data_IF_478540992690
#
_entry.id   IF_478540992690
#
_cell.length_a   1.000
_cell.length_b   1.000
_cell.length_c   1.000
_cell.angle_alpha   90.00
_cell.angle_beta   90.00
_cell.angle_gamma   90.00
#
_symmetry.space_group_name_H-M   'P 1'
#
loop_
_entity.id
_entity.type
_entity.pdbx_description
1 polymer ?
#
# COMPACT_ATOMS: atom_id res chain seq x y z
N UNK A 1 11.39 -8.93 18.87
CA UNK A 1 10.40 -7.81 18.20
C UNK A 1 10.66 -6.54 18.68
N UNK A 2 11.09 -5.49 18.11
CA UNK A 2 11.40 -4.49 18.70
C UNK A 2 9.95 -3.79 18.15
N UNK A 3 9.08 -3.52 19.47
CA UNK A 3 7.84 -3.15 19.47
C UNK A 3 8.25 -1.67 19.28
N UNK A 4 8.89 -0.78 19.37
CA UNK A 4 9.20 0.46 18.49
C UNK A 4 9.16 0.47 17.23
N UNK A 5 9.84 -0.47 16.36
CA UNK A 5 9.33 -0.12 14.79
C UNK A 5 8.07 -1.02 14.25
N UNK A 6 7.44 -1.82 15.29
CA UNK A 6 5.95 -2.14 15.00
C UNK A 6 5.07 -1.17 14.75
N UNK A 7 4.84 0.11 16.20
CA UNK A 7 4.37 0.85 16.62
C UNK A 7 4.67 2.27 15.65
N UNK A 8 5.50 2.46 15.04
CA UNK A 8 6.08 3.65 14.48
C UNK A 8 5.41 3.03 13.05
N UNK A 9 6.00 1.99 12.39
CA UNK A 9 5.41 1.52 10.57
C UNK A 9 4.23 1.42 10.52
N UNK A 10 3.34 0.99 12.14
CA UNK A 10 1.92 0.80 11.89
C UNK A 10 1.40 2.23 12.11
N UNK A 11 2.03 3.14 12.94
CA UNK A 11 1.55 4.66 12.67
C UNK A 11 1.21 5.29 11.33
N UNK A 12 2.89 5.11 11.09
CA UNK A 12 3.06 6.02 9.67
C UNK A 12 2.36 5.52 8.45
N UNK A 13 1.71 4.40 8.42
CA UNK A 13 1.39 3.57 7.58
C UNK A 13 0.08 3.69 7.60
N UNK A 14 -0.56 3.85 8.97
CA UNK A 14 -2.00 4.11 8.73
C UNK A 14 -2.66 5.10 8.84
N UNK A 15 -1.89 5.88 8.90
CA UNK A 15 -1.93 7.61 8.42
C UNK A 15 -1.65 7.64 7.22
N UNK A 16 -0.84 7.38 6.25
CA UNK A 16 -0.85 7.44 5.02
C UNK A 16 -1.80 6.92 4.35
N UNK A 17 -2.40 5.74 5.05
CA UNK A 17 -3.40 5.34 4.42
C UNK A 17 -4.72 5.50 4.55
N UNK A 18 -5.09 6.92 5.83
CA UNK A 18 -6.29 7.01 5.66
C UNK A 18 -7.29 8.11 4.98
N UNK A 19 -7.86 7.29 4.46
CA UNK A 19 -8.92 8.03 3.48
C UNK A 19 -8.67 7.81 1.81
N UNK A 20 -7.96 6.51 1.82
CA UNK A 20 -8.19 6.21 0.74
C UNK A 20 -8.99 5.56 -0.19
N UNK A 21 -8.92 5.53 -1.57
CA UNK A 21 -9.63 4.86 -2.55
C UNK A 21 -10.23 3.43 -1.92
N UNK A 22 -9.37 2.90 -1.65
CA UNK A 22 -9.43 1.37 -1.44
C UNK A 22 -10.08 1.16 -0.27
N UNK A 23 -10.12 2.15 1.11
CA UNK A 23 -11.45 2.34 2.05
C UNK A 23 -12.45 2.63 1.29
N UNK A 24 -13.35 3.42 0.43
CA UNK A 24 -14.36 4.29 -0.23
C UNK A 24 -14.70 2.51 -0.67
N UNK A 25 -13.44 2.16 -1.19
CA UNK A 25 -14.13 0.39 -2.29
C UNK A 25 -14.48 -0.27 -1.48
N UNK A 26 -14.09 -0.71 0.11
CA UNK A 26 -14.43 -1.83 1.02
C UNK A 26 -15.50 -1.21 2.12
N UNK A 27 -16.03 0.05 1.89
CA UNK A 27 -17.43 0.84 2.66
C UNK A 27 -18.82 0.34 1.23
N UNK A 28 -18.48 0.43 0.23
CA UNK A 28 -19.03 0.73 -0.96
C UNK A 28 -19.41 -0.66 -0.90
N UNK A 29 -18.39 -1.59 -1.00
CA UNK A 29 -18.79 -3.38 -1.23
C UNK A 29 -19.54 -3.94 0.21
N UNK A 30 -18.69 -3.76 1.66
CA UNK A 30 -19.88 -3.03 2.53
C UNK A 30 -21.67 -3.31 2.80
N UNK A 31 -21.82 -1.82 1.83
CA UNK A 31 -23.17 -1.56 1.59
C UNK A 31 -23.98 -2.14 0.60
N UNK A 32 -23.11 -2.68 -0.26
CA UNK A 32 -23.93 -3.54 -1.18
C UNK A 32 -24.29 -4.94 -1.38
N UNK A 33 -23.13 -5.47 -0.14
CA UNK A 33 -23.61 -7.11 0.11
C UNK A 33 -24.14 -7.32 1.69
N UNK A 34 -24.03 -5.95 2.54
CA UNK A 34 -24.79 -6.34 3.40
C UNK A 34 -24.40 -7.30 4.81
N UNK A 35 -22.83 -7.61 3.98
CA UNK A 35 -22.18 -8.54 5.21
C UNK A 35 -20.84 -7.73 5.46
N UNK A 36 -21.05 -7.19 6.25
CA UNK A 36 -19.71 -5.76 7.08
C UNK A 36 -18.81 -7.10 7.57
N UNK A 37 -18.62 -8.19 7.95
CA UNK A 37 -17.54 -8.64 8.65
C UNK A 37 -16.79 -9.50 7.69
N UNK A 38 -17.71 -10.00 6.60
CA UNK A 38 -17.10 -11.04 5.33
C UNK A 38 -16.15 -9.80 4.40
N UNK A 39 -16.82 -8.51 4.21
CA UNK A 39 -16.24 -7.78 3.12
C UNK A 39 -15.00 -7.07 4.31
N UNK A 40 -15.12 -7.09 5.96
CA UNK A 40 -13.74 -6.58 6.44
C UNK A 40 -12.57 -8.11 6.65
N UNK A 41 -13.26 -8.89 6.66
CA UNK A 41 -12.08 -9.74 6.47
C UNK A 41 -10.89 -9.89 5.25
N UNK A 42 -12.20 -10.18 4.52
CA UNK A 42 -11.90 -10.39 2.77
C UNK A 42 -10.52 -9.33 2.56
N UNK A 43 -11.11 -7.61 2.59
CA UNK A 43 -10.20 -6.75 2.58
C UNK A 43 -8.96 -6.98 3.16
N UNK A 44 -9.22 -6.84 4.87
CA UNK A 44 -8.07 -7.39 5.62
C UNK A 44 -7.24 -8.21 5.14
N UNK A 45 -7.14 -9.57 4.76
CA UNK A 45 -6.22 -10.62 4.14
C UNK A 45 -5.92 -10.13 2.98
N UNK A 46 -6.63 -9.72 1.83
CA UNK A 46 -6.21 -9.00 0.46
C UNK A 46 -5.07 -7.78 0.98
N UNK A 47 -5.09 -6.97 1.91
CA UNK A 47 -4.37 -5.65 2.42
C UNK A 47 -3.13 -6.78 2.73
N UNK A 48 -2.95 -7.73 3.61
CA UNK A 48 -2.34 -8.41 4.28
C UNK A 48 -1.44 -9.14 3.40
N UNK A 49 -2.06 -10.24 2.69
CA UNK A 49 -1.32 -10.79 1.45
C UNK A 49 -0.61 -9.73 0.18
N UNK A 50 -1.37 -8.88 -0.80
CA UNK A 50 -0.68 -7.64 -0.95
C UNK A 50 0.78 -7.26 -0.30
N UNK A 51 0.59 -6.74 0.85
CA UNK A 51 1.78 -5.91 1.92
C UNK A 51 3.21 -6.76 1.86
N UNK A 52 2.65 -8.21 2.09
CA UNK A 52 3.67 -9.55 2.30
C UNK A 52 4.40 -9.91 1.35
N UNK A 53 3.39 -9.77 0.16
CA UNK A 53 4.16 -9.68 -0.97
C UNK A 53 5.17 -8.72 -1.71
N UNK A 54 4.64 -7.53 -1.25
CA UNK A 54 5.17 -6.58 -1.77
C UNK A 54 6.88 -6.30 -0.69
N UNK A 55 6.58 -6.65 0.39
CA UNK A 55 7.76 -6.91 1.36
C UNK A 55 8.87 -7.99 0.85
N UNK A 56 8.25 -9.22 0.68
CA UNK A 56 9.37 -10.54 0.17
C UNK A 56 9.92 -9.90 -0.94
N UNK A 57 8.90 -9.15 -2.07
CA UNK A 57 9.79 -8.95 -3.47
C UNK A 57 10.30 -7.65 -3.32
N UNK A 58 10.35 -7.10 -2.29
CA UNK A 58 11.26 -5.95 -2.04
C UNK A 58 12.93 -5.97 -1.59
N UNK A 59 12.60 -7.03 -0.60
CA UNK A 59 13.90 -7.38 0.08
C UNK A 59 14.75 -8.41 -0.91
N UNK A 60 14.05 -9.13 -1.71
CA UNK A 60 14.98 -9.78 -2.89
C UNK A 60 15.75 -8.90 -3.73
N UNK A 61 14.80 -8.36 -4.20
CA UNK A 61 15.23 -7.00 -5.03
C UNK A 61 16.41 -6.30 -4.18
N UNK A 62 16.28 -6.31 -2.85
CA UNK A 62 17.40 -5.09 -2.15
C UNK A 62 18.53 -5.96 -1.95
N UNK A 63 18.20 -7.70 -1.87
CA UNK A 63 19.67 -8.55 -2.19
C UNK A 63 20.42 -8.17 -3.32
N UNK A 64 19.75 -8.48 -4.69
CA UNK A 64 20.45 -8.47 -6.09
C UNK A 64 20.28 -6.69 -6.53
N UNK A 65 19.93 -5.93 -6.15
CA UNK A 65 20.24 -4.54 -6.80
C UNK A 65 20.50 -3.57 -5.74
N UNK A 66 21.51 -2.38 -6.42
CA UNK A 66 22.12 -1.81 -4.84
C UNK A 66 20.36 -0.48 -4.76
N UNK A 67 20.83 -0.34 -3.51
CA UNK A 67 19.75 0.59 -2.93
C UNK A 67 19.37 2.03 -3.48
N UNK A 68 20.34 2.34 -4.18
CA UNK A 68 20.67 3.52 -4.80
C UNK A 68 19.84 3.83 -6.21
N UNK A 69 19.78 2.49 -6.98
CA UNK A 69 18.80 2.36 -8.13
C UNK A 69 17.28 1.88 -7.33
N UNK A 70 17.36 1.59 -7.00
CA UNK A 70 15.76 0.93 -6.16
C UNK A 70 15.18 2.44 -5.88
N UNK A 71 15.74 3.07 -5.26
CA UNK A 71 15.52 4.80 -4.74
C UNK A 71 15.20 5.90 -6.15
N UNK A 72 16.21 5.29 -7.16
CA UNK A 72 16.18 6.39 -8.16
C UNK A 72 14.88 6.05 -9.34
N UNK A 73 14.85 4.85 -9.55
CA UNK A 73 13.15 4.20 -10.20
C UNK A 73 12.28 4.80 -9.84
N UNK A 74 11.89 4.74 -8.30
CA UNK A 74 11.08 4.46 -7.54
C UNK A 74 10.62 6.43 -7.62
N UNK A 75 11.74 7.34 -7.43
CA UNK A 75 11.67 8.33 -7.30
C UNK A 75 11.22 8.87 -8.89
N UNK A 76 11.48 8.72 -9.86
CA UNK A 76 11.06 9.05 -11.58
C UNK A 76 9.69 8.53 -11.67
N UNK A 77 9.64 7.23 -11.18
CA UNK A 77 8.03 6.94 -11.40
C UNK A 77 7.42 7.55 -10.46
N UNK A 78 7.50 7.90 -9.04
CA UNK A 78 6.72 8.74 -8.75
C UNK A 78 6.43 9.90 -9.77
N UNK A 79 7.56 10.66 -9.71
CA UNK A 79 7.48 11.83 -10.58
C UNK A 79 6.71 12.20 -11.90
N UNK A 80 6.96 10.78 -13.04
CA UNK A 80 6.07 10.45 -14.09
C UNK A 80 4.52 10.66 -13.33
N UNK A 81 4.19 9.75 -12.55
CA UNK A 81 2.60 9.26 -12.36
C UNK A 81 2.34 10.57 -11.59
N UNK A 82 3.44 11.53 -11.07
CA UNK A 82 2.33 13.26 -10.71
C UNK A 82 2.05 14.11 -11.63
N UNK A 83 3.08 13.81 -12.89
CA UNK A 83 2.96 14.59 -13.78
C UNK A 83 2.23 14.36 -14.99
N UNK A 84 1.52 12.98 -15.08
CA UNK A 84 0.47 12.24 -15.62
C UNK A 84 -0.74 12.64 -15.38
N UNK A 85 -0.96 12.54 -13.88
CA UNK A 85 -2.00 13.34 -12.96
C UNK A 85 -2.21 14.23 -13.28
N UNK A 86 -1.33 15.45 -12.86
CA UNK A 86 -1.63 16.63 -13.49
C UNK A 86 -1.92 16.93 -14.72
N UNK A 87 -1.53 15.93 -15.93
CA UNK A 87 -2.04 16.27 -17.00
C UNK A 87 -3.59 15.59 -17.47
N UNK A 88 -4.09 15.47 -16.46
CA UNK A 88 -4.73 14.55 -16.60
C UNK A 88 -5.33 13.30 -17.39
N UNK A 89 -4.33 12.42 -17.65
CA UNK A 89 -3.80 11.47 -18.66
C UNK A 89 -4.34 10.25 -17.95
N UNK A 90 -4.84 10.64 -16.54
CA UNK A 90 -5.27 9.22 -15.55
C UNK A 90 -6.33 10.27 -14.67
#
# INVERSE_FOLDING_TARGET
MDWRVLLTTFGVIFLAEMGDKTQLAAMTMSAQTKKPWAVFIASALALTAVSAIGVVAGNLLGDYLPLIWIKRVSAVAFIVIGVLILAGKF
#
